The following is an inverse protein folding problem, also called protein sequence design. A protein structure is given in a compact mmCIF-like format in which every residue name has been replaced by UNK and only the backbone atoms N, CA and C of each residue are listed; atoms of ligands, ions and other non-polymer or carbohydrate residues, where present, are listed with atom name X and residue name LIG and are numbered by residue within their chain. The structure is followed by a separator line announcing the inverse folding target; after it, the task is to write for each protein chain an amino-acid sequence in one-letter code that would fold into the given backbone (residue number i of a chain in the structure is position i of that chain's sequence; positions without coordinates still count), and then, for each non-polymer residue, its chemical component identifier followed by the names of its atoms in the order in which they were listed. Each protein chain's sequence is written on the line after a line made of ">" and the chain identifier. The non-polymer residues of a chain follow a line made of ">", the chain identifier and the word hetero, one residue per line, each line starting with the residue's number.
data_IF_430686741822
#
_entry.id   IF_430686741822
#
_cell.length_a   1.000
_cell.length_b   1.000
_cell.length_c   1.000
_cell.angle_alpha   90.00
_cell.angle_beta   90.00
_cell.angle_gamma   90.00
#
_symmetry.space_group_name_H-M   'P 1'
#
loop_
_entity.id
_entity.type
_entity.pdbx_description
1 polymer ?
#
# COMPACT_ATOMS: atom_id res chain seq x y z
N UNK A 1 -7.19 -11.90 6.27
CA UNK A 1 -6.56 -10.67 6.29
C UNK A 1 -5.19 -10.53 6.63
N UNK A 2 -4.06 -9.84 6.34
CA UNK A 2 -2.51 -10.34 6.64
C UNK A 2 -2.45 -9.20 7.18
N UNK A 3 -1.42 -9.32 8.02
CA UNK A 3 -0.72 -7.97 9.46
C UNK A 3 0.60 -7.79 9.13
N UNK A 4 1.33 -6.86 8.84
CA UNK A 4 2.70 -6.39 8.90
C UNK A 4 3.36 -5.23 9.65
N UNK A 5 4.06 -5.35 10.19
CA UNK A 5 4.69 -4.39 11.28
C UNK A 5 6.01 -4.09 10.22
N UNK A 6 6.31 -3.03 10.36
CA UNK A 6 7.07 -2.48 9.74
C UNK A 6 7.22 -0.65 9.97
N UNK A 7 8.70 0.00 9.10
CA UNK A 7 8.38 1.38 8.99
C UNK A 7 8.34 2.05 7.50
N UNK A 8 7.34 2.93 7.42
CA UNK A 8 7.46 3.83 5.89
C UNK A 8 8.67 4.16 5.66
N UNK A 9 9.55 3.75 4.25
CA UNK A 9 10.14 3.88 3.80
C UNK A 9 10.16 4.78 2.54
N UNK A 10 8.93 4.95 1.88
CA UNK A 10 8.62 5.92 0.87
C UNK A 10 6.91 5.59 0.72
N UNK A 11 6.42 7.23 0.71
CA UNK A 11 5.13 7.66 0.14
C UNK A 11 5.36 8.09 -1.24
N UNK A 12 4.34 7.48 -2.01
CA UNK A 12 4.97 8.26 -3.89
C UNK A 12 3.60 8.85 -4.05
N UNK A 13 4.10 9.73 -5.03
CA UNK A 13 2.87 10.05 -5.45
C UNK A 13 1.48 9.98 -5.83
N UNK A 14 0.36 10.80 -5.76
CA UNK A 14 -0.94 10.30 -6.27
C UNK A 14 -0.76 10.27 -8.17
N UNK A 15 -1.36 8.78 -8.55
CA UNK A 15 -1.01 8.56 -10.00
C UNK A 15 -2.51 8.81 -10.50
N UNK A 16 -3.24 9.64 -11.13
CA UNK A 16 -4.63 9.36 -11.85
C UNK A 16 -4.61 8.66 -13.26
N UNK A 17 -5.64 7.95 -12.84
CA UNK A 17 -5.69 7.01 -14.23
C UNK A 17 -7.23 7.63 -15.14
N UNK A 18 -7.55 7.46 -16.14
CA UNK A 18 -8.62 7.66 -17.27
C UNK A 18 -9.73 7.13 -16.54
N UNK A 19 -9.77 6.14 -16.21
CA UNK A 19 -10.84 5.42 -15.29
C UNK A 19 -11.50 6.52 -14.06
N UNK A 20 -10.90 7.04 -14.01
CA UNK A 20 -11.38 8.47 -12.53
C UNK A 20 -10.66 8.20 -11.29
N UNK A 21 -9.70 6.23 -11.35
CA UNK A 21 -9.19 6.10 -10.50
C UNK A 21 -7.88 6.93 -9.93
N UNK A 22 -7.63 7.19 -8.46
CA UNK A 22 -6.53 7.18 -7.95
C UNK A 22 -5.38 6.31 -7.54
N UNK A 23 -4.64 6.58 -7.73
CA UNK A 23 -3.38 5.36 -6.78
C UNK A 23 -2.15 6.12 -6.08
N UNK A 24 -2.19 5.64 -5.04
CA UNK A 24 -0.83 5.87 -3.77
C UNK A 24 0.23 4.71 -3.79
N UNK A 25 1.13 4.74 -3.87
CA UNK A 25 2.02 3.96 -3.78
C UNK A 25 2.94 4.26 -2.44
N UNK A 26 3.13 3.28 -1.48
CA UNK A 26 3.61 3.25 -0.37
C UNK A 26 4.71 2.31 0.31
N UNK A 27 5.66 2.23 0.69
CA UNK A 27 6.76 1.21 1.20
C UNK A 27 6.78 0.86 2.32
N UNK A 28 6.78 -0.22 3.00
CA UNK A 28 7.32 -0.80 4.38
C UNK A 28 8.52 -1.44 4.18
N UNK A 29 9.30 -1.29 5.30
CA UNK A 29 10.26 -1.78 5.13
C UNK A 29 9.86 -3.12 6.82
N UNK A 30 9.94 -4.26 6.73
CA UNK A 30 9.58 -5.40 8.07
C UNK A 30 10.70 -5.14 8.85
N UNK A 31 10.20 -5.22 10.19
CA UNK A 31 11.32 -5.17 10.95
C UNK A 31 11.80 -6.89 11.46
N UNK A 32 12.25 -7.79 10.56
CA UNK A 32 12.50 -8.82 10.81
C UNK A 32 13.78 -9.14 10.77
N UNK A 33 14.25 -10.20 10.91
CA UNK A 33 16.04 -10.59 10.90
C UNK A 33 16.33 -10.28 9.51
N UNK A 34 15.19 -10.08 8.32
CA UNK A 34 15.79 -9.59 7.14
C UNK A 34 15.09 -9.07 6.59
N UNK A 35 15.05 -7.54 6.67
CA UNK A 35 14.19 -6.72 6.72
C UNK A 35 13.86 -6.53 5.15
N UNK A 36 12.57 -6.47 4.78
CA UNK A 36 12.43 -6.58 2.98
C UNK A 36 11.54 -5.19 2.92
N UNK A 37 11.88 -4.55 1.28
CA UNK A 37 11.10 -3.56 0.93
C UNK A 37 9.50 -4.35 0.66
N UNK A 38 8.34 -3.78 0.85
CA UNK A 38 7.27 -4.39 0.93
C UNK A 38 6.47 -3.34 0.48
N UNK A 39 5.98 -3.13 -1.02
CA UNK A 39 5.04 -2.38 -1.82
C UNK A 39 3.65 -2.55 -1.50
N UNK A 40 2.61 -1.20 -1.13
CA UNK A 40 1.54 -1.78 -0.97
C UNK A 40 0.42 -0.41 -1.38
N UNK A 41 -0.69 -0.85 -1.73
CA UNK A 41 -1.57 0.17 -2.38
C UNK A 41 -2.74 0.26 -1.01
N UNK A 42 -3.21 1.42 -1.02
CA UNK A 42 -4.94 1.52 -0.12
C UNK A 42 -5.84 1.11 -1.47
N UNK A 43 -6.69 0.51 -0.54
CA UNK A 43 -7.98 -0.25 -1.72
C UNK A 43 -8.34 0.77 -2.75
N UNK A 44 -8.81 0.33 -3.63
CA UNK A 44 -9.38 1.12 -4.80
C UNK A 44 -10.53 1.91 -4.19
N UNK A 45 -11.83 1.36 -3.23
CA UNK A 45 -12.69 1.61 -2.74
C UNK A 45 -12.49 3.21 -2.08
N UNK A 46 -11.43 2.61 -1.30
CA UNK A 46 -10.82 4.10 -0.83
C UNK A 46 -9.96 4.97 -1.41
N UNK A 47 -9.79 5.09 -2.30
CA UNK A 47 -8.97 5.97 -3.31
C UNK A 47 -10.05 7.02 -4.30
N UNK A 48 -11.34 7.05 -4.20
CA UNK A 48 -12.13 7.99 -4.06
C UNK A 48 -11.87 8.98 -3.34
N UNK A 49 -11.70 9.82 -3.85
CA UNK A 49 -11.45 11.86 -3.84
C UNK A 49 -11.26 12.82 -2.95
N UNK A 50 -11.96 12.12 -2.05
CA UNK A 50 -12.42 11.94 -0.22
C UNK A 50 -11.60 11.59 0.47
N UNK A 51 -11.12 10.08 0.23
CA UNK A 51 -10.80 9.05 1.02
C UNK A 51 -8.99 8.95 1.20
N UNK A 52 -8.54 9.57 0.22
CA UNK A 52 -6.87 9.50 0.18
C UNK A 52 -6.22 9.61 1.64
N UNK A 53 -7.09 9.79 2.66
CA UNK A 53 -7.05 10.13 4.13
C UNK A 53 -6.18 9.19 4.82
N UNK A 54 -6.00 7.81 4.46
CA UNK A 54 -5.42 6.97 4.89
C UNK A 54 -4.10 7.00 4.69
N UNK A 55 -3.74 7.36 4.51
CA UNK A 55 -1.87 8.20 4.32
C UNK A 55 -1.51 9.42 4.93
N UNK A 56 -2.44 10.44 4.79
CA UNK A 56 -2.25 11.87 5.37
C UNK A 56 -2.02 11.87 6.49
N UNK A 57 -1.81 11.06 7.69
CA UNK A 57 -1.36 11.31 8.68
C UNK A 57 0.08 10.58 9.45
N UNK A 58 0.81 9.74 8.04
CA UNK A 58 1.98 9.50 8.53
C UNK A 58 2.96 10.13 7.37
N UNK A 59 4.04 9.67 7.84
CA UNK A 59 5.44 10.29 7.15
C UNK A 59 6.19 8.87 6.91
N UNK A 60 7.42 9.35 5.78
CA UNK A 60 8.17 8.61 5.97
C UNK A 60 9.31 8.38 7.49
N UNK A 61 9.55 7.26 7.46
CA UNK A 61 10.04 6.91 9.44
C UNK A 61 9.00 6.59 10.36
N UNK A 62 8.05 6.80 10.02
CA UNK A 62 6.59 6.28 10.92
C UNK A 62 7.14 4.72 11.01
N UNK A 63 7.03 4.06 12.19
CA UNK A 63 6.42 2.85 12.69
C UNK A 63 4.94 2.73 12.14
N UNK A 64 4.72 1.60 11.90
CA UNK A 64 2.93 1.25 11.15
C UNK A 64 2.93 -0.09 11.28
N UNK A 65 1.70 -0.62 12.03
CA UNK A 65 1.29 -1.93 11.36
C UNK A 65 0.12 -2.02 10.91
N UNK A 66 0.44 -2.91 9.50
CA UNK A 66 -0.43 -2.54 8.04
C UNK A 66 -1.46 -4.20 7.93
N UNK A 67 -2.57 -3.87 7.83
CA UNK A 67 -3.03 -4.75 7.38
C UNK A 67 -3.92 -4.83 5.99
N UNK A 68 -3.10 -5.67 5.38
CA UNK A 68 -4.08 -6.00 4.04
C UNK A 68 -4.43 -7.28 3.16
N UNK A 69 -4.86 -6.92 2.16
CA UNK A 69 -5.28 -7.99 1.48
C UNK A 69 -4.27 -8.53 0.38
N UNK A 70 -3.79 -9.82 0.12
CA UNK A 70 -3.23 -10.35 -0.99
C UNK A 70 -4.17 -10.51 -1.91
N UNK A 71 -3.96 -9.64 -3.45
CA UNK A 71 -4.85 -9.80 -4.55
C UNK A 71 -3.88 -10.14 -5.45
N UNK A 72 -3.95 -11.73 -6.41
CA UNK A 72 -3.40 -12.08 -7.62
C UNK A 72 -3.71 -11.80 -8.77
N UNK A 73 -2.94 -11.18 -9.88
CA UNK A 73 -3.54 -10.89 -11.05
C UNK A 73 -2.63 -11.73 -12.33
N UNK A 74 -3.47 -12.43 -13.41
CA UNK A 74 -2.19 -12.55 -14.19
C UNK A 74 -2.62 -12.08 -15.18
N UNK A 75 -1.62 -11.79 -15.73
CA UNK A 75 -1.72 -10.70 -17.44
C UNK A 75 -0.25 -11.24 -18.33
N UNK A 76 -0.64 -11.78 -19.52
CA UNK A 76 0.04 -12.61 -20.40
C UNK A 76 1.05 -13.41 -19.62
N UNK A 77 0.37 -14.15 -19.05
CA UNK A 77 1.11 -15.69 -18.33
C UNK A 77 2.32 -14.83 -17.31
N UNK A 78 1.88 -13.64 -17.01
CA UNK A 78 2.64 -13.40 -15.39
C UNK A 78 1.94 -13.06 -14.93
N UNK A 79 2.31 -13.39 -13.43
CA UNK A 79 1.68 -13.29 -11.93
C UNK A 79 1.78 -12.21 -11.13
N UNK A 80 1.15 -11.02 -11.27
CA UNK A 80 1.44 -9.92 -10.36
C UNK A 80 0.43 -10.24 -9.07
N UNK A 81 1.42 -9.51 -7.92
CA UNK A 81 0.67 -9.50 -6.44
C UNK A 81 0.51 -8.04 -6.20
N UNK A 82 -0.81 -7.75 -5.81
CA UNK A 82 -1.31 -6.35 -4.87
C UNK A 82 -1.23 -6.61 -3.66
N UNK A 83 -0.76 -5.76 -3.21
CA UNK A 83 -0.59 -5.75 -1.44
C UNK A 83 -1.74 -4.60 -1.38
N UNK A 84 -3.43 -4.70 -0.74
CA UNK A 84 -4.36 -4.28 -0.82
C UNK A 84 -4.57 -3.69 0.74
N UNK A 85 -3.91 -2.62 1.17
CA UNK A 85 -3.73 -2.15 2.72
C UNK A 85 -4.85 -1.46 2.81
N UNK A 86 -5.68 -2.01 3.53
CA UNK A 86 -6.86 -1.07 4.16
C UNK A 86 -6.97 -0.55 5.22
N UNK A 87 -6.12 -1.11 5.85
CA UNK A 87 -5.68 -0.32 7.55
C UNK A 87 -4.04 -0.14 8.04
N UNK A 88 -3.76 1.30 8.44
CA UNK A 88 -2.52 1.51 9.10
C UNK A 88 -3.11 1.89 10.75
N UNK A 89 -1.70 1.67 11.58
CA UNK A 89 -1.82 1.68 12.86
C UNK A 89 -0.16 1.99 13.30
#
# INVERSE_FOLDING_TARGET
>A
SYDMEGTISKIGEVQTFESGFAKIEFVVTTEEMYPQEVNAFPPPQDLFKDKIGLLDSYAVDDRVCVSFNIRGNEWQGRHYVNLQAWRLQ
#
